data_IF_651237659640
#
_entry.id   IF_651237659640
#
_cell.length_a   1.000
_cell.length_b   1.000
_cell.length_c   1.000
_cell.angle_alpha   90.00
_cell.angle_beta   90.00
_cell.angle_gamma   90.00
#
_symmetry.space_group_name_H-M   'P 1'
#
loop_
_entity.id
_entity.type
_entity.pdbx_description
1 polymer ?
#
# COMPACT_ATOMS: atom_id res chain seq x y z
N UNK A 1 -7.73 -18.85 16.96
CA UNK A 1 -6.95 -17.65 17.11
C UNK A 1 -6.07 -17.55 15.86
N UNK A 2 -5.95 -16.69 14.99
CA UNK A 2 -5.28 -16.70 14.10
C UNK A 2 -3.81 -16.02 14.25
N UNK A 3 -2.89 -16.94 13.88
CA UNK A 3 -1.75 -16.32 14.59
C UNK A 3 -0.89 -15.11 13.61
N UNK A 4 -0.26 -14.36 14.55
CA UNK A 4 0.14 -13.25 14.41
C UNK A 4 1.60 -13.40 13.46
N UNK A 5 1.76 -12.55 12.28
CA UNK A 5 3.34 -12.58 11.75
C UNK A 5 3.98 -11.63 12.07
N UNK A 6 5.39 -12.03 12.18
CA UNK A 6 6.54 -11.23 12.69
C UNK A 6 6.21 -9.76 11.78
N UNK A 7 6.54 -8.46 12.14
CA UNK A 7 6.01 -7.56 11.56
C UNK A 7 7.56 -7.67 10.49
N UNK A 8 8.92 -8.43 10.69
CA UNK A 8 10.28 -7.68 9.93
C UNK A 8 9.64 -9.48 8.64
N UNK A 9 8.97 -9.82 8.44
CA UNK A 9 8.31 -10.89 7.16
C UNK A 9 7.36 -9.97 6.37
N UNK A 10 6.86 -8.52 7.28
CA UNK A 10 6.03 -7.78 6.11
C UNK A 10 6.38 -7.54 4.54
N UNK A 11 7.79 -7.49 4.39
CA UNK A 11 8.04 -7.35 2.78
C UNK A 11 7.73 -8.29 1.85
N UNK A 12 8.82 -9.54 2.93
CA UNK A 12 8.59 -10.86 2.31
C UNK A 12 7.03 -11.11 1.58
N UNK A 13 6.49 -11.38 2.69
CA UNK A 13 4.80 -11.53 2.21
C UNK A 13 4.33 -10.97 1.58
N UNK A 14 4.39 -9.58 1.30
CA UNK A 14 3.70 -8.61 0.31
C UNK A 14 4.40 -9.17 -1.33
N UNK A 15 5.72 -9.46 -1.30
CA UNK A 15 6.38 -9.90 -2.58
C UNK A 15 5.48 -10.60 -2.88
N UNK A 16 5.57 -12.18 -1.97
CA UNK A 16 5.19 -13.44 -2.05
C UNK A 16 3.34 -13.58 -2.95
N UNK A 17 2.45 -12.70 -1.89
CA UNK A 17 1.40 -11.76 -2.80
C UNK A 17 1.26 -11.89 -4.35
N UNK A 18 2.16 -10.67 -4.31
CA UNK A 18 2.37 -10.24 -5.30
C UNK A 18 3.18 -11.28 -6.26
N UNK A 19 4.05 -11.93 -6.13
CA UNK A 19 4.50 -13.11 -7.29
C UNK A 19 3.47 -14.29 -7.31
N UNK A 20 2.26 -14.56 -6.48
CA UNK A 20 1.74 -15.59 -6.23
C UNK A 20 0.45 -15.58 -7.46
N UNK A 21 0.78 -16.21 -8.86
CA UNK A 21 0.22 -16.50 -9.60
C UNK A 21 1.48 -16.48 -11.21
N UNK A 22 0.29 -16.79 -12.07
CA UNK A 22 1.68 -17.32 -13.32
C UNK A 22 2.20 -16.02 -14.54
N UNK A 23 1.87 -14.69 -14.05
CA UNK A 23 1.77 -13.49 -14.67
C UNK A 23 3.09 -12.71 -13.92
N UNK A 24 4.16 -12.42 -14.48
CA UNK A 24 5.50 -11.84 -14.15
C UNK A 24 4.76 -10.24 -13.57
N UNK A 25 5.88 -10.13 -12.05
CA UNK A 25 5.56 -9.18 -11.80
C UNK A 25 5.43 -7.94 -12.22
N UNK A 26 6.48 -7.64 -13.14
CA UNK A 26 6.52 -6.34 -14.08
C UNK A 26 4.93 -5.68 -14.97
N UNK A 27 4.53 -7.37 -15.00
CA UNK A 27 2.83 -7.04 -16.15
C UNK A 27 1.80 -7.65 -15.02
N UNK A 28 1.91 -7.21 -13.90
CA UNK A 28 0.57 -6.81 -13.02
C UNK A 28 -0.44 -5.40 -13.44
N UNK A 29 -1.57 -5.35 -13.62
CA UNK A 29 -2.42 -4.83 -13.85
C UNK A 29 -2.46 -4.12 -12.21
N UNK A 30 -3.35 -3.03 -12.16
CA UNK A 30 -3.93 -2.32 -10.74
C UNK A 30 -4.84 -3.49 -10.14
N UNK A 31 -5.97 -4.07 -11.34
CA UNK A 31 -6.97 -5.08 -10.06
C UNK A 31 -6.37 -6.02 -9.91
N UNK A 32 -5.33 -6.82 -10.42
CA UNK A 32 -4.32 -7.71 -10.04
C UNK A 32 -3.56 -6.70 -8.47
N UNK A 33 -3.09 -6.37 -9.00
CA UNK A 33 -2.09 -5.89 -7.67
C UNK A 33 -2.84 -5.51 -6.22
N UNK A 34 -3.88 -5.10 -6.40
CA UNK A 34 -5.22 -4.34 -5.33
C UNK A 34 -5.70 -5.98 -5.03
N UNK A 35 -5.90 -6.65 -5.49
CA UNK A 35 -6.20 -8.23 -5.09
C UNK A 35 -5.54 -8.81 -4.16
N UNK A 36 -4.27 -8.48 -4.68
CA UNK A 36 -3.10 -9.08 -3.82
C UNK A 36 -2.81 -8.39 -2.56
N UNK A 37 -2.94 -7.22 -2.48
CA UNK A 37 -2.27 -6.20 -2.23
C UNK A 37 -3.35 -6.67 -0.83
N UNK A 38 -4.81 -6.02 -0.80
CA UNK A 38 -5.98 -6.59 -0.20
C UNK A 38 -5.91 -7.89 0.67
N UNK A 39 -4.95 -9.19 -0.20
CA UNK A 39 -5.15 -10.44 0.63
C UNK A 39 -4.21 -10.45 1.98
N UNK A 40 -2.44 -9.47 1.36
CA UNK A 40 -1.99 -9.04 2.04
C UNK A 40 -2.13 -8.42 3.65
N UNK A 41 -2.81 -7.28 3.39
CA UNK A 41 -3.49 -5.89 3.98
C UNK A 41 -4.06 -6.85 5.03
N UNK A 42 -5.51 -7.85 4.67
CA UNK A 42 -5.61 -8.93 5.81
C UNK A 42 -5.14 -9.88 6.51
N UNK A 43 -3.99 -10.07 6.30
CA UNK A 43 -3.26 -10.79 7.26
C UNK A 43 -3.02 -9.83 8.66
N UNK A 44 -2.80 -10.70 10.16
CA UNK A 44 -2.49 -9.68 11.37
C UNK A 44 -1.12 -9.65 11.61
N UNK A 45 -0.53 -8.72 11.45
CA UNK A 45 0.82 -8.62 12.35
C UNK A 45 0.80 -8.49 13.79
N UNK A 46 2.24 -8.92 14.47
CA UNK A 46 2.83 -8.48 15.99
C UNK A 46 3.27 -7.20 16.30
N UNK A 47 2.03 -6.46 16.41
CA UNK A 47 2.64 -5.04 16.33
C UNK A 47 1.68 -4.94 17.78
N UNK A 48 2.28 -3.51 18.56
CA UNK A 48 1.79 -3.00 19.91
C UNK A 48 0.21 -2.78 19.60
N UNK A 49 -0.81 -3.03 20.68
CA UNK A 49 -1.62 -3.17 20.59
C UNK A 49 -2.46 -1.62 21.10
N UNK A 50 -2.20 -0.88 20.25
CA UNK A 50 -3.07 0.56 20.02
C UNK A 50 -3.25 0.59 18.73
N UNK A 51 -4.62 1.07 18.43
CA UNK A 51 -5.39 0.82 17.22
C UNK A 51 -4.75 1.48 15.94
N UNK A 52 -3.97 2.54 16.26
CA UNK A 52 -3.02 2.74 15.10
C UNK A 52 -1.47 2.17 14.59
N UNK A 53 -1.41 1.30 15.22
CA UNK A 53 0.19 0.18 15.35
C UNK A 53 0.19 -0.41 13.92
N UNK A 54 -1.08 -0.91 12.97
CA UNK A 54 -1.25 -1.47 12.04
C UNK A 54 -2.02 -1.17 11.03
N UNK A 55 -1.60 -0.22 10.36
CA UNK A 55 -2.52 1.05 9.74
C UNK A 55 -2.28 0.65 8.04
N UNK A 56 -3.20 0.40 6.93
CA UNK A 56 -2.95 0.43 5.87
C UNK A 56 -3.41 1.58 4.92
N UNK A 57 -2.54 2.05 4.29
CA UNK A 57 -2.83 3.65 3.36
C UNK A 57 -2.86 3.70 2.18
N UNK A 58 -3.89 4.11 1.59
CA UNK A 58 -3.68 4.21 -0.04
C UNK A 58 -4.19 5.86 -0.48
N UNK A 59 -3.00 5.94 -1.31
CA UNK A 59 -2.62 7.58 -1.34
C UNK A 59 -2.51 7.36 -3.07
N UNK A 60 -2.87 8.55 -3.28
CA UNK A 60 -2.29 8.81 -4.85
C UNK A 60 -1.98 10.51 -5.02
N UNK A 61 -0.84 10.78 -6.02
CA UNK A 61 -1.05 12.31 -6.30
C UNK A 61 0.02 12.46 -7.63
N UNK A 62 0.20 13.55 -7.99
CA UNK A 62 1.37 13.77 -8.92
C UNK A 62 2.52 14.24 -8.47
N UNK A 63 3.69 13.72 -8.93
CA UNK A 63 4.60 14.65 -8.04
C UNK A 63 6.02 15.00 -8.91
N UNK A 64 6.95 15.67 -8.53
CA UNK A 64 8.13 15.62 -9.56
C UNK A 64 9.43 15.87 -8.19
N UNK A 65 9.63 14.90 -7.45
CA UNK A 65 10.39 14.60 -6.63
C UNK A 65 11.97 14.78 -7.19
N UNK A 66 12.18 13.98 -8.38
CA UNK A 66 13.38 13.32 -8.80
C UNK A 66 13.67 13.79 -10.56
N UNK A 67 12.43 14.26 -10.73
CA UNK A 67 12.49 14.23 -12.29
C UNK A 67 11.29 14.55 -13.29
N UNK A 68 10.60 14.54 -13.97
CA UNK A 68 9.53 14.88 -14.88
C UNK A 68 8.51 14.48 -14.00
N UNK A 69 7.12 14.89 -13.98
CA UNK A 69 6.53 14.27 -12.86
C UNK A 69 5.96 13.47 -12.89
N UNK A 70 5.41 12.36 -12.43
CA UNK A 70 4.86 11.09 -12.45
C UNK A 70 3.41 11.01 -11.56
N UNK A 71 2.45 10.29 -11.80
CA UNK A 71 0.88 9.96 -11.01
C UNK A 71 1.70 8.77 -10.30
N UNK A 72 1.04 8.73 -8.81
CA UNK A 72 1.81 7.77 -8.67
C UNK A 72 0.58 7.62 -7.86
N UNK A 73 0.10 5.71 -7.45
CA UNK A 73 -0.75 5.38 -6.91
C UNK A 73 -0.40 4.70 -5.69
N UNK A 74 0.15 4.63 -4.57
CA UNK A 74 1.13 4.03 -3.65
C UNK A 74 0.20 3.69 -2.50
N UNK A 75 0.15 2.15 -2.24
CA UNK A 75 -0.38 1.72 -1.40
C UNK A 75 0.29 0.69 -0.31
N UNK A 76 0.47 1.38 0.91
CA UNK A 76 1.23 1.40 2.18
C UNK A 76 0.36 0.83 3.08
N UNK A 77 1.52 -0.01 3.68
CA UNK A 77 1.29 -0.73 5.39
C UNK A 77 2.38 -0.25 6.24
N UNK A 78 1.95 0.45 7.44
CA UNK A 78 2.72 1.69 7.88
C UNK A 78 2.54 0.08 9.75
N UNK A 79 3.20 0.19 10.28
CA UNK A 79 3.92 -0.53 11.30
C UNK A 79 4.03 0.27 12.62
N UNK A 80 4.00 0.21 13.88
CA UNK A 80 4.51 1.01 15.27
C UNK A 80 5.76 -0.12 15.42
N UNK A 81 6.64 0.35 15.57
CA UNK A 81 7.71 -0.45 16.29
C UNK A 81 7.63 -0.05 17.74
N UNK A 82 8.05 -0.89 18.37
CA UNK A 82 8.45 -0.62 20.02
C UNK A 82 9.61 -0.94 20.27
N UNK A 83 10.62 0.02 20.75
CA UNK A 83 11.73 -0.47 21.81
C UNK A 83 11.88 -1.63 22.85
N UNK A 84 12.95 -2.15 23.39
CA UNK A 84 12.61 -3.06 24.33
C UNK A 84 12.32 -2.75 25.61
N UNK A 85 11.83 -1.59 25.67
CA UNK A 85 10.83 -1.13 27.22
C UNK A 85 9.56 -1.00 26.95
N UNK A 86 9.43 -1.49 26.01
CA UNK A 86 7.76 -1.19 25.26
C UNK A 86 6.91 -0.17 24.86
N UNK A 87 7.85 1.13 24.64
CA UNK A 87 7.73 2.54 24.52
C UNK A 87 8.11 2.78 22.45
N UNK A 88 7.25 3.71 22.37
CA UNK A 88 7.36 3.90 20.85
C UNK A 88 8.48 4.12 20.38
N UNK A 89 9.28 3.57 19.30
CA UNK A 89 10.73 3.83 18.73
C UNK A 89 10.40 4.44 17.26
N UNK A 90 9.63 3.78 16.84
CA UNK A 90 9.65 4.59 15.56
C UNK A 90 8.39 3.60 14.13
N UNK A 91 8.51 4.38 13.39
CA UNK A 91 7.61 3.48 12.33
C UNK A 91 8.27 2.84 11.28
N UNK A 92 7.59 1.82 10.27
CA UNK A 92 8.46 1.25 9.51
C UNK A 92 6.79 1.19 8.24
N UNK A 93 7.21 1.93 7.04
CA UNK A 93 6.46 2.05 6.07
C UNK A 93 7.01 0.62 5.08
N UNK A 94 6.12 0.23 4.41
CA UNK A 94 6.26 -0.62 3.43
C UNK A 94 4.84 -0.17 2.23
N UNK A 95 5.51 -0.23 1.24
CA UNK A 95 5.40 0.79 0.05
C UNK A 95 5.16 -0.22 -1.34
N UNK A 96 4.04 0.15 -1.98
CA UNK A 96 3.46 -0.56 -3.11
C UNK A 96 3.14 -0.06 -4.00
N UNK A 97 4.17 0.87 -4.69
CA UNK A 97 3.75 2.00 -5.52
C UNK A 97 3.38 1.46 -6.96
N UNK A 98 2.56 2.18 -7.38
CA UNK A 98 2.45 2.23 -9.06
C UNK A 98 2.33 3.26 -9.75
N UNK A 99 3.46 3.04 -10.30
CA UNK A 99 4.30 4.33 -11.65
C UNK A 99 2.87 4.76 -13.05
N UNK A 100 2.60 6.02 -12.94
CA UNK A 100 1.81 6.07 -13.99
C UNK A 100 2.14 7.31 -15.11
N UNK A 101 1.95 7.26 -16.56
CA UNK A 101 2.25 8.56 -17.07
C UNK A 101 1.28 9.73 -16.67
N UNK A 102 1.65 10.85 -16.31
CA UNK A 102 1.25 11.88 -15.48
C UNK A 102 0.10 12.61 -16.20
N UNK A 103 -1.01 11.74 -17.18
CA UNK A 103 -1.85 12.29 -18.37
C UNK A 103 -2.78 13.13 -17.70
N UNK A 104 -3.85 14.03 -18.32
CA UNK A 104 -4.73 14.84 -18.07
C UNK A 104 -5.37 13.67 -17.26
N UNK A 105 -5.99 13.70 -17.47
CA UNK A 105 -6.90 12.63 -16.61
C UNK A 105 -6.58 11.97 -15.12
N UNK A 106 -5.44 11.88 -14.96
CA UNK A 106 -4.93 11.28 -14.00
C UNK A 106 -4.99 12.58 -13.32
N UNK A 107 -3.76 14.05 -13.57
CA UNK A 107 -4.02 15.18 -12.97
C UNK A 107 -4.96 15.32 -12.39
N UNK A 108 -5.93 15.30 -12.91
CA UNK A 108 -7.30 15.66 -12.76
C UNK A 108 -7.79 15.34 -11.60
N UNK A 109 -7.20 13.96 -11.09
CA UNK A 109 -8.34 13.02 -9.42
C UNK A 109 -7.24 13.96 -8.11
N UNK A 110 -6.10 14.94 -9.11
CA UNK A 110 -5.71 15.72 -7.79
C UNK A 110 -5.26 14.40 -7.17
N UNK A 111 -4.90 14.71 -5.30
CA UNK A 111 -4.29 14.14 -4.64
C UNK A 111 -5.16 13.31 -3.64
N UNK A 112 -4.70 12.39 -3.02
CA UNK A 112 -6.01 11.91 -2.19
C UNK A 112 -5.18 11.03 -1.37
N UNK A 113 -5.70 10.63 -0.38
CA UNK A 113 -5.58 9.93 1.21
C UNK A 113 -6.41 9.10 1.62
N UNK A 114 -6.15 7.97 2.29
CA UNK A 114 -7.10 7.37 3.19
C UNK A 114 -6.55 6.51 3.71
N UNK A 115 -7.05 5.92 5.17
CA UNK A 115 -6.45 5.44 5.52
C UNK A 115 -7.30 4.27 6.41
N UNK A 116 -7.03 2.89 6.61
CA UNK A 116 -7.80 1.96 6.90
C UNK A 116 -6.86 1.14 8.36
N UNK A 117 -7.62 1.03 9.59
CA UNK A 117 -7.13 0.04 10.54
C UNK A 117 -7.44 -0.69 11.18
N UNK A 118 -7.38 -2.05 10.99
CA UNK A 118 -8.17 -3.36 11.27
C UNK A 118 -9.21 -3.62 12.67
N UNK A 119 -8.87 -2.77 13.15
CA UNK A 119 -9.21 -2.54 14.59
C UNK A 119 -10.30 -1.72 14.58
N UNK A 120 -10.54 -1.24 13.77
CA UNK A 120 -12.01 0.07 12.92
C UNK A 120 -12.93 -0.74 12.77
N UNK A 121 -14.12 0.22 12.34
CA UNK A 121 -15.29 -0.42 11.51
C UNK A 121 -15.44 -0.48 10.33
N UNK A 122 -14.01 0.10 9.77
CA UNK A 122 -13.99 0.37 7.96
C UNK A 122 -13.71 -0.98 7.57
N UNK A 123 -14.13 -1.03 6.27
CA UNK A 123 -13.92 -2.12 5.04
C UNK A 123 -12.26 -1.81 4.18
N UNK A 124 -11.52 -2.69 4.36
CA UNK A 124 -10.49 -2.37 3.99
C UNK A 124 -10.95 -2.44 1.55
N UNK A 125 -11.86 -3.38 1.64
CA UNK A 125 -12.07 -2.95 0.26
C UNK A 125 -13.02 -1.93 -0.51
N UNK A 126 -13.22 -1.42 0.71
CA UNK A 126 -13.50 -0.37 0.16
C UNK A 126 -12.09 1.64 0.38
N UNK A 127 -11.19 0.76 0.03
CA UNK A 127 -10.03 1.86 -0.09
C UNK A 127 -10.70 2.58 -1.29
N UNK A 128 -9.71 4.14 -1.52
CA UNK A 128 -9.93 4.88 -2.70
C UNK A 128 -11.59 5.17 -3.36
N UNK A 129 -11.80 5.77 -3.93
CA UNK A 129 -12.99 6.86 -4.47
C UNK A 129 -13.47 6.15 -5.59
N UNK A 130 -14.37 5.86 -5.45
CA UNK A 130 -15.19 5.51 -6.55
C UNK A 130 -14.39 6.07 -8.16
N UNK A 131 -14.89 7.64 -8.46
CA UNK A 131 -14.20 8.13 -9.42
C UNK A 131 -12.80 7.68 -9.74
N UNK A 132 -11.79 7.76 -8.61
CA UNK A 132 -10.57 6.92 -9.18
C UNK A 132 -10.20 5.83 -9.91
N UNK A 133 -11.29 4.71 -9.22
CA UNK A 133 -11.23 3.41 -10.15
C UNK A 133 -11.73 3.66 -11.31
N UNK A 134 -12.25 4.41 -11.31
CA UNK A 134 -13.23 4.56 -13.07
C UNK A 134 -12.25 5.03 -13.94
N UNK A 135 -11.47 5.69 -13.36
CA UNK A 135 -10.73 6.41 -14.72
C UNK A 135 -9.27 5.73 -14.15
N UNK A 136 -8.55 5.10 -13.59
CA UNK A 136 -7.09 4.67 -13.21
C UNK A 136 -7.19 3.48 -14.11
N UNK A 137 -8.36 2.51 -14.30
CA UNK A 137 -8.37 1.49 -14.99
C UNK A 137 -8.30 1.25 -16.28
N UNK A 138 -8.62 2.72 -16.67
CA UNK A 138 -8.12 2.94 -18.23
C UNK A 138 -6.54 2.85 -18.63
N UNK A 139 -5.38 2.94 -17.51
CA UNK A 139 -4.40 3.30 -17.57
C UNK A 139 -3.62 1.63 -17.26
N UNK A 140 -2.52 0.83 -18.22
CA UNK A 140 -1.18 0.54 -17.16
C UNK A 140 -0.55 0.87 -16.72
N UNK A 141 0.12 0.35 -15.32
CA UNK A 141 1.21 1.30 -14.80
C UNK A 141 2.38 0.61 -15.27
N UNK A 142 3.32 2.23 -15.19
CA UNK A 142 4.76 1.28 -16.21
C UNK A 142 6.34 1.08 -15.31
N UNK A 143 5.14 1.38 -14.20
CA UNK A 143 6.46 0.53 -12.68
C UNK A 143 5.65 -0.05 -11.66
N UNK A 144 6.35 -1.18 -11.17
CA UNK A 144 6.13 -1.39 -9.68
C UNK A 144 6.96 -1.59 -8.89
N UNK A 145 7.25 -0.62 -7.84
CA UNK A 145 7.91 -0.76 -6.87
C UNK A 145 7.43 -1.15 -5.54
N UNK A 146 8.15 -1.91 -5.18
CA UNK A 146 7.74 -2.64 -3.52
C UNK A 146 9.49 -2.33 -2.99
N UNK A 147 9.19 -1.57 -1.51
CA UNK A 147 10.22 -1.16 -0.88
C UNK A 147 9.57 -0.40 0.56
N UNK A 148 10.83 -0.76 1.44
CA UNK A 148 10.91 -0.31 2.82
C UNK A 148 11.35 0.93 3.51
N UNK A 149 10.81 1.93 4.27
CA UNK A 149 11.32 2.85 4.64
C UNK A 149 11.10 2.79 6.61
N UNK A 150 11.73 3.38 6.78
CA UNK A 150 11.70 4.06 8.52
C UNK A 150 11.23 5.41 8.51
N UNK A 151 10.31 5.92 9.45
CA UNK A 151 9.59 6.70 9.54
C UNK A 151 10.16 7.81 10.58
#
# INVERSE_FOLDING_TARGET
>A
MSRRLPVDRAQERLQHELSSGQQPFAELDLDEVWLRFVRFGSQRFDTANTPDADGLLFQYGTHAFEGPPVFTLDLVRQFEINDASGEHDHYIQLHCELRYEPVPQLRSLEHFVSWFFHDTDNELDGLGRQEFWTIIRNFHPKELKVYQEQV
#
